data_IF_015483368091
#
_entry.id   IF_015483368091
#
_cell.length_a   1.000
_cell.length_b   1.000
_cell.length_c   1.000
_cell.angle_alpha   90.00
_cell.angle_beta   90.00
_cell.angle_gamma   90.00
#
_symmetry.space_group_name_H-M   'P 1'
#
loop_
_entity.id
_entity.type
_entity.pdbx_description
1 polymer ?
#
# COMPACT_ATOMS: atom_id res chain seq x y z
N UNK A 1 -2.64 -31.93 49.09
CA UNK A 1 -1.44 -31.27 48.02
C UNK A 1 -3.20 -30.46 47.12
N UNK A 2 -2.97 -29.22 47.30
CA UNK A 2 -3.47 -28.46 46.70
C UNK A 2 -3.27 -28.00 44.91
N UNK A 3 -3.95 -28.11 44.07
CA UNK A 3 -3.76 -28.24 42.46
C UNK A 3 -3.99 -26.83 42.65
N UNK A 4 -2.93 -25.78 42.34
CA UNK A 4 -3.17 -24.58 42.44
C UNK A 4 -3.94 -24.44 40.81
N UNK A 5 -4.94 -23.90 40.49
CA UNK A 5 -5.69 -23.78 39.24
C UNK A 5 -5.12 -22.53 38.67
N UNK A 6 -4.08 -23.19 37.15
CA UNK A 6 -3.64 -21.45 36.65
C UNK A 6 -4.46 -21.30 36.41
N UNK A 7 -4.54 -19.88 36.09
CA UNK A 7 -5.71 -19.05 35.60
C UNK A 7 -5.48 -19.36 33.97
N UNK A 8 -6.81 -19.86 33.51
CA UNK A 8 -5.95 -20.23 31.34
C UNK A 8 -6.38 -18.34 31.18
N UNK A 9 -5.07 -18.38 30.70
CA UNK A 9 -4.96 -16.83 29.81
C UNK A 9 -5.85 -16.72 29.20
N UNK A 10 -7.08 -15.36 29.45
CA UNK A 10 -7.80 -15.46 28.35
C UNK A 10 -6.95 -14.74 27.33
N UNK A 11 -6.88 -15.28 26.11
CA UNK A 11 -6.45 -15.22 25.07
C UNK A 11 -8.12 -13.92 24.67
N UNK A 12 -7.26 -12.65 24.74
CA UNK A 12 -7.93 -11.86 24.55
C UNK A 12 -8.46 -11.60 22.67
N UNK A 13 -9.58 -12.46 22.24
CA UNK A 13 -9.94 -12.13 20.72
C UNK A 13 -10.20 -10.63 20.46
N UNK A 14 -8.74 -10.25 19.89
CA UNK A 14 -8.59 -8.85 19.79
C UNK A 14 -9.34 -8.71 18.35
N UNK A 15 -10.11 -7.33 18.36
CA UNK A 15 -11.27 -7.17 17.14
C UNK A 15 -10.83 -6.28 16.18
N UNK A 16 -10.21 -6.91 15.02
CA UNK A 16 -9.71 -5.91 14.01
C UNK A 16 -10.03 -4.88 13.64
N UNK A 17 -8.77 -3.31 14.10
CA UNK A 17 -9.22 -2.07 13.92
C UNK A 17 -10.20 -2.37 12.47
N UNK A 18 -10.97 -1.27 12.87
CA UNK A 18 -12.29 -0.93 11.50
C UNK A 18 -11.23 -0.40 10.27
N UNK A 19 -10.05 0.72 10.98
CA UNK A 19 -9.36 1.51 9.90
C UNK A 19 -8.44 0.62 8.92
N UNK A 20 -8.60 -0.54 8.93
CA UNK A 20 -7.33 -1.61 8.57
C UNK A 20 -8.01 -1.83 7.49
N UNK A 21 -9.48 -2.12 7.26
CA UNK A 21 -10.40 -2.32 6.03
C UNK A 21 -10.39 -0.96 5.16
N UNK A 22 -10.14 0.31 5.49
CA UNK A 22 -10.47 1.56 5.08
C UNK A 22 -8.80 2.08 4.11
N UNK A 23 -7.53 1.28 4.67
CA UNK A 23 -6.66 1.34 4.10
C UNK A 23 -6.24 0.06 3.02
N UNK A 24 -6.96 -1.13 3.64
CA UNK A 24 -6.74 -1.50 2.30
C UNK A 24 -7.45 -1.43 0.88
N UNK A 25 -8.92 -1.10 1.42
CA UNK A 25 -9.80 -0.35 0.27
C UNK A 25 -8.94 0.48 -0.79
N UNK A 26 -8.91 1.51 0.40
CA UNK A 26 -7.94 2.71 -0.41
C UNK A 26 -6.68 2.44 -1.36
N UNK A 27 -6.07 1.67 -0.61
CA UNK A 27 -4.56 1.22 -1.14
C UNK A 27 -5.07 0.13 -2.37
N UNK A 28 -5.95 -0.76 -2.51
CA UNK A 28 -6.58 -1.49 -3.92
C UNK A 28 -6.77 -0.48 -4.60
N UNK A 29 -7.84 0.27 -4.60
CA UNK A 29 -8.35 1.50 -5.20
C UNK A 29 -7.24 2.58 -5.91
N UNK A 30 -6.35 2.87 -5.56
CA UNK A 30 -5.81 3.83 -5.76
C UNK A 30 -4.31 3.57 -6.09
N UNK A 31 -3.62 2.30 -5.39
CA UNK A 31 -2.24 1.92 -5.69
C UNK A 31 -2.33 0.31 -6.69
N UNK A 32 -3.10 0.16 -6.74
CA UNK A 32 -3.32 -1.40 -7.29
C UNK A 32 -4.94 -0.92 -8.78
N UNK A 33 -6.15 -1.36 -8.67
CA UNK A 33 -7.10 -1.06 -9.87
C UNK A 33 -6.72 0.50 -11.33
N UNK A 34 -6.49 1.65 -10.24
CA UNK A 34 -6.67 3.09 -10.63
C UNK A 34 -5.21 2.76 -11.80
N UNK A 35 -4.43 2.65 -11.40
CA UNK A 35 -2.99 2.42 -12.21
C UNK A 35 -2.97 1.46 -12.62
N UNK A 36 -3.70 0.41 -12.77
CA UNK A 36 -3.52 -1.12 -13.46
C UNK A 36 -4.28 -0.51 -14.76
N UNK A 37 -5.51 0.41 -14.61
CA UNK A 37 -6.44 0.52 -15.59
C UNK A 37 -6.11 1.64 -16.77
N UNK A 38 -5.41 2.34 -15.93
CA UNK A 38 -4.47 3.45 -16.77
C UNK A 38 -3.00 2.98 -17.53
N UNK A 39 -2.65 2.66 -17.03
CA UNK A 39 -1.57 1.50 -17.93
C UNK A 39 -2.29 0.59 -19.07
N UNK A 40 -3.16 -0.11 -18.84
CA UNK A 40 -3.76 -0.47 -20.33
C UNK A 40 -4.49 0.15 -20.95
N UNK A 41 -5.20 1.38 -20.75
CA UNK A 41 -6.05 2.52 -21.61
C UNK A 41 -4.65 2.64 -22.07
N UNK A 42 -3.38 3.00 -21.76
CA UNK A 42 -2.43 3.76 -22.46
C UNK A 42 -1.47 2.55 -23.29
N UNK A 43 -1.30 1.33 -22.79
CA UNK A 43 -1.16 0.47 -23.97
C UNK A 43 -2.19 0.35 -24.79
N UNK A 44 -3.26 -0.07 -24.63
CA UNK A 44 -4.61 -0.45 -25.87
C UNK A 44 -4.50 1.26 -26.97
N UNK A 45 -4.20 2.45 -26.44
CA UNK A 45 -4.20 3.45 -27.31
C UNK A 45 -3.24 3.58 -27.90
N UNK A 46 -2.32 2.94 -27.53
CA UNK A 46 -0.88 2.95 -28.56
C UNK A 46 0.15 4.54 -27.97
N UNK A 47 -0.42 4.83 -26.90
CA UNK A 47 0.72 6.07 -26.39
C UNK A 47 1.92 5.48 -25.33
N UNK A 48 2.90 5.09 -26.03
CA UNK A 48 3.92 4.23 -25.32
C UNK A 48 4.62 5.11 -24.59
N UNK A 49 4.75 6.75 -25.25
CA UNK A 49 5.67 7.49 -25.12
C UNK A 49 6.11 7.43 -23.34
N UNK A 50 7.60 7.26 -23.44
CA UNK A 50 8.01 7.66 -22.14
C UNK A 50 7.62 6.26 -20.74
N UNK A 51 7.07 4.92 -21.36
CA UNK A 51 6.40 4.20 -20.35
C UNK A 51 7.20 3.33 -20.61
N UNK A 52 8.60 2.58 -21.05
CA UNK A 52 9.11 1.26 -20.45
C UNK A 52 9.58 0.93 -19.75
N UNK A 53 10.32 1.71 -18.76
CA UNK A 53 11.05 1.56 -17.81
C UNK A 53 10.01 1.23 -16.60
N UNK A 54 9.13 2.18 -16.31
CA UNK A 54 8.30 2.55 -15.24
C UNK A 54 7.05 1.31 -15.51
N UNK A 55 6.56 0.80 -16.33
CA UNK A 55 5.30 -0.02 -16.52
C UNK A 55 6.09 -1.39 -16.56
N UNK A 56 7.27 -1.81 -16.68
CA UNK A 56 7.86 -3.10 -15.74
C UNK A 56 8.32 -3.36 -14.80
N UNK A 57 7.97 -1.89 -14.13
CA UNK A 57 8.27 -2.24 -12.09
C UNK A 57 7.08 -1.65 -11.77
N UNK A 58 5.97 -0.86 -12.38
CA UNK A 58 4.93 -0.59 -11.56
C UNK A 58 3.84 -1.45 -11.58
N UNK A 59 3.82 -2.06 -12.99
CA UNK A 59 2.67 -3.07 -13.60
C UNK A 59 2.76 -4.27 -11.78
N UNK A 60 3.93 -4.95 -11.83
CA UNK A 60 3.90 -5.88 -11.00
C UNK A 60 3.78 -5.60 -9.37
N UNK A 61 4.04 -4.24 -9.43
CA UNK A 61 3.96 -3.57 -8.09
C UNK A 61 1.93 -3.67 -7.60
N UNK A 62 1.42 -2.79 -8.70
CA UNK A 62 -0.03 -2.77 -8.72
C UNK A 62 -0.49 -3.75 -8.66
N UNK A 63 -0.23 -4.98 -9.41
CA UNK A 63 -0.36 -6.22 -9.33
C UNK A 63 -0.31 -6.89 -8.08
N UNK A 64 0.39 -7.05 -7.26
CA UNK A 64 0.94 -7.00 -6.06
C UNK A 64 -0.06 -6.48 -5.44
N UNK A 65 -0.03 -5.27 -5.32
CA UNK A 65 -1.40 -4.62 -3.84
C UNK A 65 -2.65 -5.27 -4.57
N UNK A 66 -2.90 -5.36 -5.08
CA UNK A 66 -4.02 -6.15 -5.50
C UNK A 66 -4.48 -7.74 -5.00
N UNK A 67 -2.69 -8.41 -5.37
CA UNK A 67 -3.12 -10.04 -5.22
C UNK A 67 -2.99 -9.61 -3.26
N UNK A 68 -2.46 -8.94 -2.77
CA UNK A 68 -1.91 -8.58 -1.34
C UNK A 68 -3.28 -8.16 -0.57
N UNK A 69 -3.81 -6.89 -1.13
CA UNK A 69 -5.26 -6.82 -0.75
C UNK A 69 -6.24 -7.57 -0.79
N UNK A 70 -6.68 -8.42 -1.61
CA UNK A 70 -7.15 -9.31 -1.50
C UNK A 70 -7.15 -10.45 -0.43
N UNK A 71 -5.64 -11.11 -0.32
CA UNK A 71 -5.25 -11.80 1.05
C UNK A 71 -5.58 -11.32 2.14
N UNK A 72 -5.07 -9.67 2.31
CA UNK A 72 -5.38 -9.02 3.65
C UNK A 72 -6.88 -9.47 3.78
N UNK A 73 -7.88 -8.96 3.28
CA UNK A 73 -9.20 -9.02 2.93
C UNK A 73 -9.49 -10.43 3.86
N UNK A 74 -8.95 -11.10 3.41
CA UNK A 74 -9.03 -12.78 3.84
C UNK A 74 -8.69 -12.85 5.34
N UNK A 75 -8.00 -11.73 5.80
CA UNK A 75 -7.34 -11.97 6.83
C UNK A 75 -5.80 -12.17 6.94
N UNK A 76 -5.04 -12.83 6.03
CA UNK A 76 -3.95 -13.36 6.47
C UNK A 76 -2.61 -12.28 6.79
N UNK A 77 -2.14 -12.59 7.80
CA UNK A 77 -1.04 -11.51 8.13
C UNK A 77 0.03 -11.56 7.14
N UNK A 78 0.38 -12.41 6.75
CA UNK A 78 1.48 -12.34 5.46
C UNK A 78 1.12 -11.17 4.41
N UNK A 79 -0.41 -11.60 3.83
CA UNK A 79 -0.61 -10.88 2.78
C UNK A 79 -0.60 -9.16 3.50
N UNK A 80 -1.44 -9.06 4.57
CA UNK A 80 -1.28 -7.84 4.68
C UNK A 80 0.03 -6.80 4.84
N UNK A 81 1.74 -7.36 5.39
CA UNK A 81 2.20 -7.00 5.32
C UNK A 81 2.84 -6.50 3.98
N UNK A 82 2.88 -8.21 3.32
CA UNK A 82 3.25 -7.40 1.70
C UNK A 82 1.91 -6.45 1.20
N UNK A 83 0.89 -6.19 1.81
CA UNK A 83 0.01 -5.03 1.00
C UNK A 83 0.67 -3.93 1.04
N UNK A 84 1.34 -3.57 2.74
CA UNK A 84 2.11 -2.29 2.95
C UNK A 84 3.34 -2.09 2.96
N UNK A 85 3.75 -3.32 2.20
CA UNK A 85 5.29 -3.23 1.97
C UNK A 85 5.25 -2.51 0.37
N UNK A 86 4.44 -2.71 -0.63
CA UNK A 86 4.04 -2.84 -1.90
C UNK A 86 3.50 -1.62 -2.24
N UNK A 87 2.61 -1.07 -1.09
CA UNK A 87 1.78 0.49 -1.00
C UNK A 87 2.77 1.32 -0.68
N UNK A 88 3.92 1.13 -0.27
CA UNK A 88 5.21 1.82 0.72
C UNK A 88 6.00 2.00 -0.41
N UNK A 89 6.27 1.22 -1.51
CA UNK A 89 7.47 1.06 -2.75
C UNK A 89 6.60 1.71 -3.34
N UNK A 90 5.03 1.73 -3.61
CA UNK A 90 4.50 2.53 -5.31
C UNK A 90 4.32 3.79 -4.60
N UNK A 91 3.85 4.45 -3.06
CA UNK A 91 3.80 5.84 -3.50
C UNK A 91 5.74 6.52 -3.31
N UNK A 92 6.13 5.94 -2.97
CA UNK A 92 7.78 6.22 -2.89
C UNK A 92 8.64 6.36 -4.41
N UNK A 93 8.04 5.30 -5.64
CA UNK A 93 8.36 5.50 -6.98
C UNK A 93 7.39 6.39 -7.28
N UNK A 94 6.72 6.74 -6.89
CA UNK A 94 5.05 7.80 -7.36
C UNK A 94 5.83 9.20 -6.81
N UNK A 95 6.40 9.43 -6.13
CA UNK A 95 7.04 10.69 -4.84
C UNK A 95 8.44 10.80 -6.27
N UNK A 96 9.46 9.74 -6.45
CA UNK A 96 10.63 10.08 -7.12
C UNK A 96 10.44 10.48 -8.31
N UNK A 97 8.95 9.97 -9.03
CA UNK A 97 8.66 10.27 -10.66
C UNK A 97 8.31 11.44 -10.68
N UNK A 98 7.73 12.16 -9.50
CA UNK A 98 7.12 13.56 -9.97
C UNK A 98 8.90 14.43 -9.22
N UNK A 99 9.39 14.13 -8.36
CA UNK A 99 10.83 14.41 -8.35
C UNK A 99 11.60 14.80 -9.75
N UNK A 100 11.38 13.84 -10.32
CA UNK A 100 12.55 13.89 -11.74
C UNK A 100 11.48 15.08 -12.64
N UNK A 101 10.29 14.98 -12.66
CA UNK A 101 8.88 15.89 -13.44
C UNK A 101 9.29 16.90 -13.06
N UNK A 102 9.32 17.65 -11.82
CA UNK A 102 9.90 18.92 -11.09
C UNK A 102 11.15 19.41 -11.74
N UNK A 103 11.95 18.51 -12.12
CA UNK A 103 13.02 18.73 -12.91
C UNK A 103 13.58 18.64 -14.18
N UNK A 104 12.64 18.67 -15.17
CA UNK A 104 12.28 18.54 -16.40
C UNK A 104 11.13 19.70 -16.78
N UNK A 105 11.75 19.74 -18.19
CA UNK A 105 11.10 21.15 -18.89
C UNK A 105 9.47 21.24 -19.34
N UNK A 106 8.76 19.82 -18.39
CA UNK A 106 7.84 19.28 -18.48
C UNK A 106 6.61 19.48 -17.51
N UNK A 107 7.29 20.70 -16.15
CA UNK A 107 7.02 20.61 -15.47
C UNK A 107 5.28 21.27 -15.17
N UNK A 108 3.96 20.52 -14.98
CA UNK A 108 2.70 21.12 -15.03
C UNK A 108 2.02 21.77 -13.40
N UNK A 109 3.20 22.54 -13.02
CA UNK A 109 2.59 23.28 -11.62
C UNK A 109 2.38 22.43 -10.29
N UNK A 110 1.60 21.36 -10.50
CA UNK A 110 1.35 20.52 -9.57
C UNK A 110 2.19 19.31 -9.02
N UNK A 111 3.20 19.58 -9.14
CA UNK A 111 4.40 18.10 -8.55
C UNK A 111 4.74 18.58 -7.30
N UNK A 112 4.67 19.33 -6.79
CA UNK A 112 4.85 19.60 -5.31
C UNK A 112 3.86 19.06 -4.25
N UNK A 113 2.40 18.90 -5.02
CA UNK A 113 1.02 18.27 -3.93
C UNK A 113 1.61 17.20 -4.10
N UNK A 114 2.04 16.62 -5.12
CA UNK A 114 1.99 14.89 -5.74
C UNK A 114 3.45 14.68 -4.76
N UNK A 115 4.28 15.11 -4.83
CA UNK A 115 5.36 14.93 -4.09
C UNK A 115 5.43 14.74 -2.62
N UNK A 116 4.18 15.43 -2.02
CA UNK A 116 3.97 15.34 -0.80
C UNK A 116 3.03 14.63 -0.74
N UNK A 117 2.26 14.04 -1.23
CA UNK A 117 1.55 12.64 -1.31
C UNK A 117 2.66 11.71 -0.99
N UNK A 118 3.26 11.59 -2.41
CA UNK A 118 4.43 10.54 -1.93
C UNK A 118 5.24 10.54 -0.49
N UNK A 119 5.46 11.00 -0.06
CA UNK A 119 5.72 11.58 1.35
C UNK A 119 4.72 11.24 2.98
N UNK A 120 3.59 11.59 2.46
CA UNK A 120 2.25 11.80 3.62
C UNK A 120 1.94 10.04 3.56
N UNK A 121 1.42 9.78 2.26
CA UNK A 121 1.09 8.17 2.85
C UNK A 121 2.15 6.99 2.68
N UNK A 122 2.97 7.30 2.92
CA UNK A 122 4.27 5.98 3.77
C UNK A 122 4.25 6.55 4.63
N UNK A 123 4.93 7.38 4.95
CA UNK A 123 4.58 8.04 6.47
C UNK A 123 3.32 7.86 7.14
N UNK A 124 2.05 7.82 6.78
CA UNK A 124 0.82 7.29 7.42
C UNK A 124 0.72 5.94 7.42
N UNK A 125 1.45 5.11 6.51
CA UNK A 125 1.36 3.66 6.59
C UNK A 125 2.43 2.99 7.44
N UNK A 126 3.31 3.60 7.68
CA UNK A 126 4.16 3.29 8.77
C UNK A 126 4.13 3.74 9.92
N UNK A 127 3.36 5.21 10.29
CA UNK A 127 2.96 5.27 11.72
C UNK A 127 1.88 4.38 12.00
N UNK A 128 0.70 4.13 11.08
CA UNK A 128 -0.32 2.61 11.39
C UNK A 128 -0.48 1.88 11.96
N UNK A 129 1.22 1.45 11.41
CA UNK A 129 1.85 -0.06 11.38
C UNK A 129 2.29 -0.18 12.62
N UNK A 130 3.11 1.06 13.40
CA UNK A 130 3.75 0.98 14.22
C UNK A 130 2.51 0.87 15.86
N UNK A 131 1.58 1.62 15.24
CA UNK A 131 0.48 1.03 16.54
C UNK A 131 0.22 0.22 17.22
N UNK A 132 0.11 -0.32 18.63
CA UNK A 132 0.70 -1.25 19.26
C UNK A 132 -0.95 -2.59 18.62
N UNK A 133 -1.73 -1.80 18.81
CA UNK A 133 -3.21 -2.45 18.11
C UNK A 133 -3.27 -3.11 16.76
N UNK A 134 -2.18 -2.79 16.01
CA UNK A 134 -2.03 -3.02 14.56
C UNK A 134 -0.89 -4.06 14.70
N UNK A 135 0.33 -3.89 15.71
CA UNK A 135 1.31 -4.89 15.81
C UNK A 135 1.12 -6.28 16.59
N UNK A 136 0.10 -6.05 17.47
CA UNK A 136 -0.57 -7.72 17.89
C UNK A 136 -1.48 -8.53 16.67
N UNK A 137 -2.09 -7.43 15.62
CA UNK A 137 -2.62 -8.63 14.64
C UNK A 137 -1.82 -8.80 13.59
N UNK A 138 -0.37 -8.87 13.91
CA UNK A 138 0.53 -9.54 13.08
C UNK A 138 1.48 -10.21 14.02
N UNK A 139 1.47 -10.54 15.24
CA UNK A 139 2.20 -11.55 16.25
C UNK A 139 0.92 -12.62 16.13
#
# INVERSE_FOLDING_TARGET
>A
MNESSIPSVRKYKYEKPKWLNVFIIYGLIFAGIVPVMFLLYLFISGNAAGMEINLLLALPINLGVIISAVGAWKGKNIARIFFFILISINYILIGINNLMLMNSDIATGNEISRIGRGIIYPALYIWYFNRVSVKECFS
#
